data_IF_108291105409
#
_entry.id   IF_108291105409
#
_cell.length_a   1.000
_cell.length_b   1.000
_cell.length_c   1.000
_cell.angle_alpha   90.00
_cell.angle_beta   90.00
_cell.angle_gamma   90.00
#
_symmetry.space_group_name_H-M   'P 1'
#
loop_
_entity.id
_entity.type
_entity.pdbx_description
1 polymer ?
#
# COMPACT_ATOMS: atom_id res chain seq x y z
N UNK A 1 1.78 -11.05 6.24
CA UNK A 1 2.68 -9.32 6.64
C UNK A 1 1.40 -7.98 7.27
N UNK A 2 0.08 -8.03 5.95
CA UNK A 2 -0.95 -6.83 6.23
C UNK A 2 -1.92 -7.19 7.43
N UNK A 3 -1.87 -8.75 7.39
CA UNK A 3 -2.62 -9.51 8.97
C UNK A 3 -1.90 -8.98 10.38
N UNK A 4 -1.01 -8.91 10.58
CA UNK A 4 0.61 -8.68 11.39
C UNK A 4 0.13 -7.29 11.84
N UNK A 5 0.72 -6.40 10.60
CA UNK A 5 0.66 -5.23 10.81
C UNK A 5 -0.51 -4.93 11.76
N UNK A 6 -1.93 -5.31 11.08
CA UNK A 6 -3.41 -5.12 11.32
C UNK A 6 -3.40 -5.90 12.65
N UNK A 7 -2.78 -6.72 12.96
CA UNK A 7 -3.00 -7.17 14.41
C UNK A 7 -2.41 -6.19 15.76
N UNK A 8 -1.46 -5.33 15.22
CA UNK A 8 -0.80 -4.89 15.69
C UNK A 8 -1.20 -3.45 16.59
N UNK A 9 -2.59 -2.88 15.71
CA UNK A 9 -2.94 -1.58 15.54
C UNK A 9 -4.55 -2.05 15.71
N UNK A 10 -5.10 -2.61 15.77
CA UNK A 10 -6.52 -3.24 15.87
C UNK A 10 -7.17 -2.80 16.56
N UNK A 11 -6.58 -2.97 17.82
CA UNK A 11 -7.52 -2.97 19.74
C UNK A 11 -7.57 -1.08 19.48
N UNK A 12 -6.91 -0.50 18.26
CA UNK A 12 -6.77 1.20 18.60
C UNK A 12 -7.43 2.08 17.81
N UNK A 13 -7.58 1.18 16.44
CA UNK A 13 -8.52 1.86 15.43
C UNK A 13 -9.99 0.71 15.27
N UNK A 14 -10.92 1.49 15.00
CA UNK A 14 -11.54 1.63 14.64
C UNK A 14 -11.98 0.12 14.41
N UNK A 15 -13.94 -0.63 14.70
CA UNK A 15 -13.48 -2.12 14.65
C UNK A 15 -13.78 -2.64 12.99
N UNK A 16 -12.30 -3.03 12.65
CA UNK A 16 -12.40 -3.78 11.09
C UNK A 16 -12.83 -4.80 10.47
N UNK A 17 -14.03 -5.26 10.98
CA UNK A 17 -14.90 -6.38 11.19
C UNK A 17 -16.16 -5.68 9.88
N UNK A 18 -15.71 -4.75 8.90
CA UNK A 18 -15.93 -4.01 8.00
C UNK A 18 -15.16 -4.77 6.85
N UNK A 19 -15.91 -5.64 5.95
CA UNK A 19 -15.20 -6.06 4.99
C UNK A 19 -14.62 -4.98 4.11
N UNK A 20 -14.56 -3.55 3.95
CA UNK A 20 -14.21 -2.75 3.00
C UNK A 20 -12.93 -1.52 3.95
N UNK A 21 -11.62 -1.62 3.38
CA UNK A 21 -11.31 -0.63 4.57
C UNK A 21 -11.47 1.21 3.80
N UNK A 22 -11.91 1.99 4.89
CA UNK A 22 -11.81 3.07 4.42
C UNK A 22 -10.84 4.29 4.71
N UNK A 23 -10.51 5.00 4.49
CA UNK A 23 -9.36 5.98 4.56
C UNK A 23 -9.14 6.57 6.30
N UNK A 24 -10.43 6.41 7.18
CA UNK A 24 -9.92 6.88 8.52
C UNK A 24 -9.45 5.59 8.67
N UNK A 25 -9.95 4.38 8.63
CA UNK A 25 -9.33 2.98 9.27
C UNK A 25 -7.23 2.92 9.03
N UNK A 26 -7.48 3.28 7.99
CA UNK A 26 -5.67 3.14 7.31
C UNK A 26 -5.33 4.31 7.47
N UNK A 27 -5.91 5.47 7.64
CA UNK A 27 -4.95 7.03 8.23
C UNK A 27 -5.04 6.35 9.51
N UNK A 28 -5.87 5.40 10.42
CA UNK A 28 -5.08 5.26 11.95
C UNK A 28 -4.28 4.57 12.30
N UNK A 29 -4.13 3.36 11.18
CA UNK A 29 -3.15 2.42 11.39
C UNK A 29 -1.64 3.28 10.82
N UNK A 30 -1.70 3.99 10.32
CA UNK A 30 -0.49 5.27 10.12
C UNK A 30 0.07 6.03 10.48
N UNK A 31 -1.28 6.05 11.56
CA UNK A 31 -0.88 7.48 13.19
C UNK A 31 -0.39 6.41 13.83
N UNK A 32 -0.28 5.34 13.99
CA UNK A 32 0.17 4.67 15.04
C UNK A 32 1.64 3.94 14.54
N UNK A 33 1.62 4.00 13.59
CA UNK A 33 3.21 3.68 12.88
C UNK A 33 3.71 5.30 12.33
N UNK A 34 2.92 5.57 12.78
CA UNK A 34 3.84 7.33 12.53
C UNK A 34 4.27 7.75 11.55
N UNK A 35 3.71 6.84 10.23
CA UNK A 35 4.06 6.70 9.06
C UNK A 35 2.78 8.35 8.73
N UNK A 36 2.15 8.22 9.04
CA UNK A 36 1.25 9.66 8.67
C UNK A 36 1.14 10.73 10.10
N UNK A 37 1.12 11.92 9.73
CA UNK A 37 0.76 12.87 10.20
C UNK A 37 0.22 13.91 9.82
N UNK A 38 -1.23 14.74 10.63
CA UNK A 38 -2.08 15.79 10.18
C UNK A 38 -2.07 15.53 8.34
N UNK A 39 -2.63 13.90 8.19
CA UNK A 39 -2.94 13.85 6.75
C UNK A 39 -1.62 13.92 5.59
N UNK A 40 -0.24 14.08 6.25
CA UNK A 40 0.89 14.64 5.78
C UNK A 40 1.76 12.82 5.94
N UNK A 41 1.89 12.17 4.20
CA UNK A 41 2.96 11.40 4.81
C UNK A 41 4.35 11.20 5.13
N UNK A 42 4.98 11.04 6.18
CA UNK A 42 6.57 11.19 6.96
C UNK A 42 7.06 9.98 5.69
N UNK A 43 7.62 10.46 4.62
CA UNK A 43 8.30 9.44 3.91
C UNK A 43 9.53 8.52 4.37
N UNK A 44 10.11 9.59 5.46
CA UNK A 44 11.54 8.92 5.71
C UNK A 44 11.18 7.72 7.10
N UNK A 45 9.71 8.25 8.29
CA UNK A 45 9.35 6.91 8.35
C UNK A 45 8.54 6.27 7.60
N UNK A 46 8.06 5.98 7.02
CA UNK A 46 7.55 4.88 5.65
C UNK A 46 8.95 4.15 5.35
N UNK A 47 9.99 4.78 4.88
CA UNK A 47 11.20 3.99 4.58
C UNK A 47 11.35 3.31 5.79
N UNK A 48 11.65 3.74 6.97
CA UNK A 48 12.31 3.08 7.82
C UNK A 48 10.96 1.58 8.40
N UNK A 49 9.99 1.84 8.28
CA UNK A 49 8.82 0.90 7.90
C UNK A 49 9.01 -0.19 6.73
N UNK A 50 9.52 0.17 5.90
CA UNK A 50 9.64 -0.76 4.38
C UNK A 50 10.88 -1.71 5.20
N UNK A 51 11.89 -0.65 5.49
CA UNK A 51 12.93 -1.92 5.84
C UNK A 51 12.84 -2.44 7.09
N UNK A 52 12.20 -2.10 8.21
CA UNK A 52 11.67 -3.22 9.27
C UNK A 52 11.14 -4.28 8.65
N UNK A 53 10.28 -4.35 7.77
CA UNK A 53 9.17 -5.23 6.73
C UNK A 53 10.12 -6.39 6.26
N UNK A 54 11.22 -5.91 5.23
CA UNK A 54 12.36 -6.24 4.55
C UNK A 54 13.27 -7.39 5.50
N UNK A 55 13.50 -6.84 6.22
CA UNK A 55 13.70 -7.71 7.49
C UNK A 55 13.24 -8.91 7.92
N UNK A 56 11.79 -8.39 8.50
CA UNK A 56 10.83 -9.65 8.98
C UNK A 56 10.36 -10.25 8.13
N UNK A 57 10.38 -10.22 6.79
CA UNK A 57 8.97 -10.57 5.56
C UNK A 57 10.60 -11.18 4.41
N UNK A 58 12.05 -11.36 4.94
CA UNK A 58 12.85 -11.49 3.63
C UNK A 58 12.71 -12.40 2.12
N UNK A 59 11.50 -13.01 2.59
CA UNK A 59 11.42 -13.91 1.65
C UNK A 59 10.36 -13.00 0.20
N UNK A 60 10.06 -11.50 0.75
CA UNK A 60 9.35 -10.27 0.31
C UNK A 60 10.23 -9.80 -0.16
N UNK A 61 10.97 -10.23 -1.56
CA UNK A 61 12.23 -9.51 -2.26
C UNK A 61 11.60 -7.69 -2.63
N UNK A 62 9.79 -7.86 -2.56
CA UNK A 62 9.44 -6.05 -3.04
C UNK A 62 9.54 -5.13 -2.23
N UNK A 63 9.59 -5.66 -1.03
CA UNK A 63 9.96 -4.72 0.20
C UNK A 63 11.21 -3.92 0.23
N UNK A 64 12.42 -4.37 -0.31
CA UNK A 64 14.08 -4.22 -0.26
C UNK A 64 13.48 -2.66 -1.61
N UNK A 65 12.62 -2.55 -2.16
CA UNK A 65 12.55 -1.50 -3.30
C UNK A 65 11.66 -0.88 -3.36
N UNK A 66 10.63 -0.99 -2.12
CA UNK A 66 9.16 0.02 -1.28
C UNK A 66 9.36 1.19 -1.85
N UNK A 67 11.06 2.25 -1.19
CA UNK A 67 10.80 3.10 -1.32
C UNK A 67 11.20 4.03 -2.74
N UNK A 68 12.04 3.04 -3.44
CA UNK A 68 11.71 3.28 -5.06
C UNK A 68 10.54 3.64 -5.26
N UNK A 69 9.43 2.33 -5.14
CA UNK A 69 8.38 2.00 -5.86
C UNK A 69 7.38 3.05 -5.36
N UNK A 70 7.35 3.49 -4.00
CA UNK A 70 5.76 3.86 -3.50
C UNK A 70 6.27 5.26 -3.12
N UNK A 71 8.05 6.03 -2.60
CA UNK A 71 7.68 7.44 -1.89
C UNK A 71 8.09 8.37 -2.90
N UNK A 72 9.07 9.04 -2.70
CA UNK A 72 8.92 10.92 -3.31
C UNK A 72 7.68 10.84 -4.27
N UNK A 73 6.87 11.32 -3.77
CA UNK A 73 5.49 11.45 -4.33
C UNK A 73 4.82 10.51 -5.38
N UNK A 74 5.72 9.05 -5.21
CA UNK A 74 4.98 8.18 -6.11
C UNK A 74 3.56 7.56 -5.55
N UNK A 75 3.20 7.49 -4.33
CA UNK A 75 2.29 6.94 -4.14
C UNK A 75 1.15 7.75 -4.12
N UNK A 76 0.97 9.14 -4.75
CA UNK A 76 0.32 9.95 -5.25
C UNK A 76 -0.64 9.73 -6.56
N UNK A 77 0.26 8.67 -7.26
CA UNK A 77 -0.52 8.14 -8.61
C UNK A 77 -1.43 7.24 -8.40
N UNK A 78 -1.52 6.61 -6.95
CA UNK A 78 -2.39 5.94 -6.93
C UNK A 78 -4.03 6.12 -6.55
N UNK A 79 -4.06 7.14 -6.54
CA UNK A 79 -5.32 8.17 -6.26
C UNK A 79 -6.57 7.86 -7.28
N UNK A 80 -8.21 7.46 -6.62
CA UNK A 80 -8.66 7.04 -6.94
C UNK A 80 -9.82 8.53 -6.35
N UNK A 81 -9.84 9.23 -7.72
CA UNK A 81 -10.63 9.98 -7.70
C UNK A 81 -12.04 10.32 -7.55
N UNK A 82 -12.80 9.24 -7.65
CA UNK A 82 -14.19 9.20 -7.29
C UNK A 82 -14.31 8.41 -5.78
N UNK A 83 -13.84 7.71 -5.02
CA UNK A 83 -14.03 7.32 -4.01
C UNK A 83 -13.03 7.47 -2.70
N UNK A 84 -12.31 8.28 -2.78
CA UNK A 84 -11.35 8.37 -1.64
C UNK A 84 -11.14 10.08 -1.97
N UNK A 85 -11.75 10.91 -1.08
CA UNK A 85 -11.30 12.47 -1.03
C UNK A 85 -10.23 12.67 -0.14
N UNK A 86 -8.68 13.49 -0.95
CA UNK A 86 -7.90 13.14 -1.05
C UNK A 86 -7.46 12.64 0.46
N UNK A 87 -6.67 11.26 0.42
CA UNK A 87 -6.17 10.42 1.41
C UNK A 87 -4.79 10.11 1.06
N UNK A 88 -3.95 10.58 1.58
CA UNK A 88 -2.59 10.43 1.66
C UNK A 88 -2.15 8.90 2.01
N UNK A 89 -3.33 8.57 3.11
CA UNK A 89 -2.99 7.42 3.32
C UNK A 89 -3.43 5.89 2.64
N UNK A 90 -4.38 6.37 2.32
CA UNK A 90 -4.88 5.24 1.40
C UNK A 90 -3.79 4.71 0.02
N UNK A 91 -3.70 6.35 -0.44
CA UNK A 91 -2.73 5.79 -1.72
C UNK A 91 -1.31 5.06 -1.28
N UNK A 92 -0.72 5.58 -0.22
CA UNK A 92 0.66 5.01 0.31
C UNK A 92 -0.08 3.48 0.33
N UNK A 93 -1.06 3.33 1.22
CA UNK A 93 -1.16 1.84 1.28
C UNK A 93 -1.77 0.70 -0.24
N UNK A 94 -2.47 1.38 -1.00
CA UNK A 94 -2.92 0.90 -1.95
C UNK A 94 -1.56 0.81 -2.82
N UNK A 95 -0.52 1.50 -3.22
CA UNK A 95 1.00 1.58 -3.69
C UNK A 95 1.94 0.41 -3.22
N UNK A 96 1.62 0.26 -2.28
CA UNK A 96 2.36 -0.58 -1.08
C UNK A 96 1.68 -2.16 -1.23
N UNK A 97 0.30 -2.42 -1.25
CA UNK A 97 -0.26 -3.46 -1.41
C UNK A 97 -0.10 -4.02 -2.86
N UNK A 98 -0.56 -2.83 -4.04
CA UNK A 98 -0.74 -3.38 -5.18
C UNK A 98 0.90 -3.87 -5.75
N UNK A 99 2.08 -3.19 -5.46
CA UNK A 99 3.43 -3.74 -5.77
C UNK A 99 3.51 -5.00 -5.03
N UNK A 100 3.46 -5.49 -3.52
CA UNK A 100 3.06 -6.56 -3.02
C UNK A 100 2.51 -7.48 -3.54
N UNK A 101 1.10 -7.33 -4.33
CA UNK A 101 0.16 -8.08 -4.89
C UNK A 101 0.90 -8.55 -6.19
N UNK A 102 1.73 -7.53 -7.13
CA UNK A 102 2.25 -7.99 -8.49
C UNK A 102 3.09 -8.89 -7.81
N UNK A 103 4.21 -8.54 -6.98
CA UNK A 103 5.33 -9.03 -6.46
C UNK A 103 5.70 -10.46 -6.43
N UNK A 104 5.02 -10.55 -5.36
CA UNK A 104 4.80 -11.63 -3.99
C UNK A 104 4.88 -12.90 -4.88
N UNK A 105 6.05 -14.07 -4.37
CA UNK A 105 7.04 -15.18 -5.16
C UNK A 105 5.58 -16.00 -4.91
N UNK A 106 4.66 -15.85 -3.57
CA UNK A 106 3.91 -17.45 -3.21
C UNK A 106 2.59 -17.43 -3.85
N UNK A 107 2.54 -16.97 -4.85
CA UNK A 107 0.95 -16.81 -5.40
C UNK A 107 1.32 -16.99 -6.99
N UNK A 108 2.16 -16.90 -7.41
CA UNK A 108 2.84 -16.60 -8.68
C UNK A 108 3.06 -18.18 -9.34
N UNK A 109 2.50 -19.31 -8.61
CA UNK A 109 2.80 -21.18 -8.41
C UNK A 109 1.56 -21.52 -9.05
N UNK A 110 0.77 -20.81 -9.39
CA UNK A 110 -0.51 -20.96 -10.43
C UNK A 110 -0.73 -20.41 -11.06
N UNK A 111 -1.47 -21.16 -12.52
CA UNK A 111 -1.58 -20.24 -13.77
C UNK A 111 -2.37 -19.04 -13.59
N UNK A 112 -3.33 -19.28 -12.90
CA UNK A 112 -4.23 -18.46 -12.82
C UNK A 112 -3.61 -17.21 -11.84
N UNK A 113 -2.83 -17.05 -10.96
CA UNK A 113 -2.34 -16.01 -10.38
C UNK A 113 -1.27 -14.95 -11.15
N UNK A 114 -0.53 -15.97 -12.34
CA UNK A 114 0.16 -15.50 -12.53
C UNK A 114 -0.34 -14.75 -13.84
N UNK A 115 -1.93 -15.34 -14.13
CA UNK A 115 -2.34 -14.08 -15.41
C UNK A 115 -2.92 -13.15 -14.75
N UNK A 116 -3.33 -13.45 -13.39
CA UNK A 116 -3.88 -11.92 -12.69
C UNK A 116 -2.99 -11.21 -12.39
N UNK A 117 -1.49 -11.56 -11.95
CA UNK A 117 0.14 -10.94 -11.53
C UNK A 117 0.19 -9.94 -12.54
N UNK A 118 0.13 -10.65 -13.93
CA UNK A 118 0.31 -10.00 -15.20
C UNK A 118 -0.89 -8.85 -15.55
N UNK A 119 -2.15 -9.12 -14.97
CA UNK A 119 -3.45 -8.35 -15.36
C UNK A 119 -3.06 -7.22 -14.39
N UNK A 120 -2.36 -7.76 -13.15
CA UNK A 120 -2.07 -6.38 -11.93
C UNK A 120 -0.97 -5.51 -12.83
N UNK A 121 -0.16 -5.77 -13.33
CA UNK A 121 1.16 -4.90 -13.64
C UNK A 121 0.02 -3.75 -14.95
N UNK A 122 -0.64 -4.47 -15.48
CA UNK A 122 -1.27 -3.83 -16.31
C UNK A 122 -2.72 -3.06 -15.90
N UNK A 123 -3.13 -3.14 -14.75
CA UNK A 123 -4.25 -2.42 -13.79
C UNK A 123 -2.73 -1.04 -13.01
N UNK A 124 -2.06 -1.70 -12.62
CA UNK A 124 -0.90 -0.52 -12.50
C UNK A 124 -0.56 0.57 -13.14
N UNK A 125 0.09 0.39 -14.23
CA UNK A 125 -0.39 1.33 -15.53
C UNK A 125 -1.33 2.01 -16.08
N UNK A 126 -2.46 1.31 -15.64
CA UNK A 126 -3.89 2.22 -15.73
C UNK A 126 -4.14 3.21 -14.60
N UNK A 127 -4.24 2.48 -13.77
CA UNK A 127 -3.99 3.62 -12.50
C UNK A 127 -3.37 4.61 -12.59
N UNK A 128 -1.93 4.15 -12.84
CA UNK A 128 -0.83 5.75 -13.09
C UNK A 128 -1.54 6.56 -14.49
N UNK A 129 -2.16 5.73 -15.49
CA UNK A 129 -2.74 6.53 -16.32
C UNK A 129 -3.56 7.68 -16.36
N UNK A 130 -4.77 6.94 -15.41
CA UNK A 130 -5.97 8.10 -15.04
C UNK A 130 -5.38 9.41 -14.25
N UNK A 131 -4.81 9.06 -13.36
CA UNK A 131 -3.84 10.40 -12.95
C UNK A 131 -2.62 11.06 -13.57
N UNK A 132 -2.21 10.77 -14.88
CA UNK A 132 -1.80 11.76 -15.51
C UNK A 132 -2.70 12.37 -17.16
N UNK A 133 -3.90 11.97 -16.67
CA UNK A 133 -5.03 12.41 -17.99
C UNK A 133 -5.69 13.51 -17.52
N UNK A 134 -5.50 13.96 -16.44
CA UNK A 134 -6.17 15.09 -15.67
C UNK A 134 -5.15 16.13 -15.39
N UNK A 135 -4.73 16.37 -16.09
CA UNK A 135 -3.44 18.06 -16.46
C UNK A 135 -3.92 18.56 -17.58
#
# INVERSE_FOLDING_TARGET
MFDKIYSNYSDKCSDLSSKEFNCEDVTCILEQAEVIKNNIVDEEAAKELFENLAQEYPQEKVLEKMDDLCLNGKYMEYFFEEQFDDCPAMNLFTCVFVNVLIECSSWKDSPQCASIAEQGKQCKMYLGTVSKKIQ
#
